data_IF_628937787287
#
_entry.id   IF_628937787287
#
_cell.length_a   1.000
_cell.length_b   1.000
_cell.length_c   1.000
_cell.angle_alpha   90.00
_cell.angle_beta   90.00
_cell.angle_gamma   90.00
#
_symmetry.space_group_name_H-M   'P 1'
#
loop_
_entity.id
_entity.type
_entity.pdbx_description
1 polymer ?
#
# COMPACT_ATOMS: atom_id res chain seq x y z
N UNK A 1 -10.33 -47.74 16.67
CA UNK A 1 -10.41 -48.16 14.50
C UNK A 1 -11.36 -46.96 14.62
N UNK A 2 -10.98 -46.22 13.91
CA UNK A 2 -9.89 -45.57 12.53
C UNK A 2 -9.70 -44.34 12.79
N UNK A 3 -8.11 -44.07 12.49
CA UNK A 3 -7.83 -43.18 12.14
C UNK A 3 -8.10 -42.70 10.73
N UNK A 4 -8.07 -41.91 10.16
CA UNK A 4 -8.16 -40.88 8.71
C UNK A 4 -6.45 -40.03 8.97
N UNK A 5 -5.57 -40.44 8.15
CA UNK A 5 -4.67 -40.08 8.24
C UNK A 5 -4.63 -39.49 6.47
N UNK A 6 -5.28 -38.35 6.17
CA UNK A 6 -5.03 -37.93 4.86
C UNK A 6 -4.48 -36.80 5.02
N UNK A 7 -2.80 -36.73 5.55
CA UNK A 7 -1.42 -35.54 5.37
C UNK A 7 -2.26 -35.08 3.97
N UNK A 8 -2.87 -33.77 4.38
CA UNK A 8 -3.08 -32.84 3.10
C UNK A 8 -1.93 -32.76 1.85
N UNK A 9 -1.81 -33.19 1.00
CA UNK A 9 -1.49 -33.39 -0.28
C UNK A 9 -1.66 -32.08 -1.01
N UNK A 10 -1.96 -31.21 -0.78
CA UNK A 10 -1.60 -29.27 -1.37
C UNK A 10 -0.42 -29.04 -1.66
N UNK A 11 -0.09 -28.91 -2.35
CA UNK A 11 1.35 -28.61 -3.19
C UNK A 11 1.75 -27.76 -1.97
N UNK A 12 3.29 -27.84 -1.37
CA UNK A 12 4.29 -26.94 -0.42
C UNK A 12 3.71 -25.61 -0.64
N UNK A 13 3.49 -25.19 -2.10
CA UNK A 13 3.30 -23.91 -2.41
C UNK A 13 2.36 -23.34 -2.21
N UNK A 14 1.58 -23.93 -2.49
CA UNK A 14 -0.29 -23.80 -2.07
C UNK A 14 -1.28 -23.59 -0.74
N UNK A 15 0.25 -24.42 -0.17
CA UNK A 15 0.00 -24.10 1.39
C UNK A 15 0.19 -23.12 1.82
N UNK A 16 1.91 -22.38 1.87
CA UNK A 16 2.41 -21.23 1.91
C UNK A 16 1.84 -19.95 1.59
N UNK A 17 1.20 -20.06 0.12
CA UNK A 17 0.48 -19.02 0.10
C UNK A 17 -0.46 -19.01 1.19
N UNK A 18 -1.67 -20.04 1.55
CA UNK A 18 -2.63 -19.51 2.26
C UNK A 18 -2.25 -19.46 3.89
N UNK A 19 -0.77 -19.86 4.14
CA UNK A 19 -0.50 -19.30 5.28
C UNK A 19 -0.19 -17.80 5.38
N UNK A 20 0.69 -17.43 4.33
CA UNK A 20 0.87 -15.65 4.02
C UNK A 20 -0.44 -15.12 3.48
N UNK A 21 -1.58 -15.39 3.19
CA UNK A 21 -2.58 -14.83 2.96
C UNK A 21 -3.09 -14.34 4.21
N UNK A 22 -3.40 -15.87 5.01
CA UNK A 22 -4.35 -15.99 6.47
C UNK A 22 -3.44 -15.04 7.70
N UNK A 23 -2.14 -14.81 7.52
CA UNK A 23 -1.14 -13.92 8.53
C UNK A 23 -1.67 -12.72 8.34
N UNK A 24 -1.31 -12.34 6.79
CA UNK A 24 -1.88 -11.05 6.49
C UNK A 24 -3.09 -10.66 6.62
N UNK A 25 -3.99 -11.30 6.51
CA UNK A 25 -5.28 -10.93 7.03
C UNK A 25 -5.46 -10.57 8.43
N UNK A 26 -4.91 -11.45 9.05
CA UNK A 26 -4.63 -11.00 10.85
C UNK A 26 -3.79 -10.20 11.26
N UNK A 27 -2.82 -9.83 10.47
CA UNK A 27 -2.01 -8.44 11.13
C UNK A 27 -2.98 -7.28 10.26
N UNK A 28 -3.57 -7.37 8.98
CA UNK A 28 -3.67 -5.86 8.75
C UNK A 28 -5.24 -6.02 9.43
N UNK A 29 -6.08 -6.87 9.47
CA UNK A 29 -7.45 -6.46 10.36
C UNK A 29 -7.33 -6.67 11.94
N UNK A 30 -6.80 -7.17 12.71
CA UNK A 30 -6.41 -7.15 14.48
C UNK A 30 -5.50 -6.22 14.47
N UNK A 31 -3.96 -6.50 14.10
CA UNK A 31 -2.83 -5.59 14.23
C UNK A 31 -1.81 -7.28 14.52
N UNK A 32 -0.52 -6.33 14.19
CA UNK A 32 0.78 -7.98 14.65
C UNK A 32 0.61 -8.52 15.48
N UNK A 33 0.07 -8.23 16.72
CA UNK A 33 -0.57 -8.92 18.09
C UNK A 33 -1.18 -9.99 18.01
N UNK A 34 -2.09 -10.60 17.11
CA UNK A 34 -3.28 -10.83 17.15
C UNK A 34 -2.49 -12.57 16.06
N UNK A 35 -1.41 -12.18 15.28
CA UNK A 35 -0.72 -13.40 15.16
C UNK A 35 0.12 -14.13 15.80
N UNK A 36 -0.85 -15.05 16.06
CA UNK A 36 -0.19 -16.52 16.64
C UNK A 36 -0.57 -17.69 15.85
N UNK A 37 0.36 -18.59 15.84
CA UNK A 37 0.64 -20.18 15.89
C UNK A 37 -0.66 -20.79 15.86
N UNK A 38 -1.40 -20.45 17.06
CA UNK A 38 -2.73 -21.13 17.06
C UNK A 38 -3.98 -20.48 16.36
N UNK A 39 -3.91 -19.08 16.30
CA UNK A 39 -4.63 -18.59 15.44
C UNK A 39 -4.77 -18.75 14.09
N UNK A 40 -3.42 -18.77 13.64
CA UNK A 40 -2.97 -18.79 12.12
C UNK A 40 -3.53 -20.35 11.80
N UNK A 41 -3.22 -21.45 12.25
CA UNK A 41 -3.24 -22.74 12.43
C UNK A 41 -4.85 -23.08 12.08
N UNK A 42 -5.77 -22.29 13.25
CA UNK A 42 -7.13 -22.54 12.93
C UNK A 42 -7.38 -21.37 11.99
N UNK A 43 -7.03 -20.40 10.97
CA UNK A 43 -7.95 -19.92 10.18
C UNK A 43 -7.41 -20.59 8.37
N UNK A 44 -6.49 -22.08 8.82
CA UNK A 44 -6.44 -23.00 7.51
C UNK A 44 -6.44 -23.78 8.07
N UNK A 45 -6.76 -24.28 8.83
CA UNK A 45 -7.69 -25.73 9.15
C UNK A 45 -6.36 -26.70 9.72
N UNK A 46 -5.49 -26.05 10.11
CA UNK A 46 -4.18 -26.83 10.12
C UNK A 46 -3.76 -26.97 12.01
N UNK A 47 -3.13 -28.14 12.43
CA UNK A 47 -2.54 -27.94 14.22
C UNK A 47 -1.02 -27.05 13.81
N UNK A 48 -1.00 -26.45 14.94
CA UNK A 48 -0.18 -25.47 14.92
C UNK A 48 1.40 -26.16 14.52
N UNK A 49 1.63 -27.47 15.05
CA UNK A 49 2.68 -28.01 14.52
C UNK A 49 3.06 -28.34 12.93
N UNK A 50 2.08 -28.22 11.93
CA UNK A 50 1.97 -28.35 10.82
C UNK A 50 2.07 -26.84 10.32
N UNK A 51 2.49 -25.77 10.92
CA UNK A 51 2.84 -24.53 9.96
C UNK A 51 4.20 -24.22 9.94
N UNK A 52 4.89 -25.08 11.22
CA UNK A 52 6.46 -25.30 11.12
C UNK A 52 6.92 -26.37 9.92
N UNK A 53 6.20 -26.88 9.43
CA UNK A 53 6.65 -27.84 8.54
C UNK A 53 6.92 -27.05 6.94
N UNK A 54 6.00 -25.91 6.81
CA UNK A 54 5.88 -24.75 5.95
C UNK A 54 7.15 -23.62 6.07
N UNK A 55 6.89 -23.30 7.38
CA UNK A 55 7.32 -22.01 7.69
C UNK A 55 8.59 -22.22 8.85
N UNK A 56 9.47 -22.75 8.78
CA UNK A 56 10.36 -23.36 10.01
C UNK A 56 10.39 -22.13 11.30
N UNK A 57 10.18 -21.06 11.24
CA UNK A 57 9.96 -19.81 12.30
C UNK A 57 9.06 -19.16 12.07
N UNK A 58 8.66 -18.64 12.64
CA UNK A 58 7.53 -17.20 12.50
C UNK A 58 8.19 -15.84 11.21
N UNK A 59 9.47 -16.14 11.90
CA UNK A 59 10.52 -14.92 10.94
C UNK A 59 10.50 -14.84 9.78
N UNK A 60 10.69 -16.82 9.30
CA UNK A 60 10.44 -16.84 7.51
C UNK A 60 8.62 -16.43 6.81
N UNK A 61 7.65 -16.74 8.34
CA UNK A 61 6.25 -16.40 7.63
C UNK A 61 5.86 -15.04 7.45
N UNK A 62 7.02 -14.27 8.35
CA UNK A 62 6.77 -12.76 8.16
C UNK A 62 7.50 -12.39 7.15
N UNK A 63 9.21 -12.86 6.84
CA UNK A 63 10.05 -12.35 5.52
C UNK A 63 9.28 -12.54 3.98
N UNK A 64 8.08 -14.19 4.24
CA UNK A 64 6.62 -14.72 2.92
C UNK A 64 6.12 -13.11 3.00
N UNK A 65 5.32 -13.00 4.06
CA UNK A 65 4.37 -11.78 4.02
C UNK A 65 5.38 -10.06 3.61
N UNK A 66 6.33 -9.85 4.15
CA UNK A 66 6.90 -9.02 3.43
C UNK A 66 6.98 -9.01 2.09
N UNK A 67 7.08 -10.28 1.05
CA UNK A 67 7.27 -10.79 -0.44
C UNK A 67 6.39 -10.56 -0.93
N UNK A 68 4.68 -10.79 -0.48
CA UNK A 68 3.51 -10.71 -0.70
C UNK A 68 3.46 -8.80 -1.36
N UNK A 69 3.98 -8.70 -0.07
CA UNK A 69 3.65 -6.90 0.20
C UNK A 69 4.82 -6.16 -0.93
N UNK A 70 5.33 -6.58 -0.95
CA UNK A 70 6.04 -5.94 -2.13
C UNK A 70 5.44 -6.23 -3.46
N UNK A 71 5.23 -7.53 -3.78
CA UNK A 71 4.55 -7.93 -4.93
C UNK A 71 3.33 -7.30 -5.45
N UNK A 72 2.50 -6.99 -4.68
CA UNK A 72 1.70 -6.27 -4.51
C UNK A 72 1.58 -4.71 -4.08
N UNK A 73 2.36 -3.99 -3.62
CA UNK A 73 2.99 -2.83 -4.13
C UNK A 73 3.49 -2.87 -5.31
N UNK A 74 4.36 -3.13 -5.92
CA UNK A 74 5.19 -2.86 -7.25
C UNK A 74 3.93 -3.19 -8.24
N UNK A 75 3.01 -4.13 -8.24
CA UNK A 75 1.77 -4.23 -9.26
C UNK A 75 0.72 -2.93 -9.29
N UNK A 76 0.97 -1.88 -8.85
CA UNK A 76 0.82 -0.46 -8.36
C UNK A 76 1.54 0.25 -9.26
N UNK A 77 2.32 0.40 -9.43
CA UNK A 77 3.35 1.10 -10.69
C UNK A 77 2.88 0.94 -11.97
N UNK A 78 2.22 2.49 -12.44
CA UNK A 78 1.78 1.96 -13.93
C UNK A 78 3.56 1.82 -15.13
N UNK A 79 3.10 1.64 -16.15
CA UNK A 79 3.72 1.62 -17.15
C UNK A 79 5.17 2.95 -17.11
N UNK A 80 6.49 3.07 -16.99
CA UNK A 80 6.97 4.23 -17.56
C UNK A 80 6.47 5.07 -18.93
N UNK A 81 6.22 4.62 -20.00
CA UNK A 81 5.88 4.90 -21.18
C UNK A 81 4.73 5.95 -21.12
N UNK A 82 3.74 6.08 -20.05
CA UNK A 82 2.62 6.76 -19.46
C UNK A 82 3.37 8.31 -19.44
N UNK A 83 2.71 9.34 -19.80
CA UNK A 83 2.44 10.80 -19.55
C UNK A 83 2.82 10.95 -18.21
N UNK A 84 3.56 11.68 -17.13
CA UNK A 84 3.94 12.29 -15.94
C UNK A 84 2.61 12.04 -15.10
N UNK A 85 1.50 12.92 -15.38
CA UNK A 85 0.68 13.11 -14.50
C UNK A 85 -0.27 11.88 -14.68
N UNK A 86 -0.47 11.25 -16.02
CA UNK A 86 -1.20 9.54 -16.27
C UNK A 86 -0.41 8.91 -15.47
N UNK A 87 0.74 8.92 -15.58
CA UNK A 87 1.61 7.97 -14.25
C UNK A 87 1.08 8.50 -12.48
N UNK A 88 1.23 9.52 -12.30
CA UNK A 88 0.57 9.68 -11.27
C UNK A 88 -0.74 9.23 -10.75
N UNK A 89 -2.01 9.98 -11.61
CA UNK A 89 -2.84 9.91 -11.56
C UNK A 89 -3.24 7.91 -11.43
N UNK A 90 -2.62 7.27 -12.46
CA UNK A 90 -3.22 6.35 -11.93
C UNK A 90 -2.45 5.08 -11.00
N UNK A 91 -1.07 6.07 -10.46
CA UNK A 91 -0.42 5.49 -9.52
C UNK A 91 -1.92 5.71 -8.09
N UNK A 92 -2.21 6.95 -7.98
CA UNK A 92 -3.20 6.89 -7.16
C UNK A 92 -4.06 6.34 -7.15
N UNK A 93 -5.11 5.94 -7.87
CA UNK A 93 -5.96 5.26 -8.26
C UNK A 93 -5.96 3.87 -8.16
N UNK A 94 -4.70 3.10 -8.69
CA UNK A 94 -4.20 1.82 -8.10
C UNK A 94 -4.14 1.74 -6.59
N UNK A 95 -3.81 2.74 -5.91
CA UNK A 95 -3.20 2.73 -4.49
C UNK A 95 -4.14 2.88 -3.67
N UNK A 96 -5.50 3.74 -4.28
CA UNK A 96 -6.58 3.89 -3.73
C UNK A 96 -7.91 2.19 -3.94
N UNK A 97 -7.51 2.07 -5.09
CA UNK A 97 -8.30 0.72 -5.57
C UNK A 97 -7.91 -0.82 -5.31
N UNK A 98 -6.68 -0.88 -4.41
CA UNK A 98 -5.57 -1.92 -3.78
C UNK A 98 -6.42 -1.87 -2.36
N UNK A 99 -8.07 -2.10 -2.45
CA UNK A 99 -8.50 -1.77 -0.96
C UNK A 99 -9.81 -2.50 -0.95
N UNK A 100 -9.68 -3.73 -0.21
CA UNK A 100 -9.90 -5.20 0.08
C UNK A 100 -9.21 -5.71 0.76
N UNK A 101 -8.95 -7.52 0.51
CA UNK A 101 -8.29 -8.38 1.34
C UNK A 101 -6.67 -7.64 1.09
N UNK A 102 -6.52 -6.46 0.03
CA UNK A 102 -5.04 -5.55 -0.09
C UNK A 102 -5.12 -4.49 0.80
N UNK A 103 -6.11 -3.97 1.34
CA UNK A 103 -6.15 -3.01 2.52
C UNK A 103 -5.33 -2.73 3.57
N UNK A 104 -4.92 -4.32 3.77
CA UNK A 104 -4.25 -4.76 5.09
C UNK A 104 -3.06 -3.93 4.37
N UNK A 105 -2.43 -4.34 3.43
CA UNK A 105 -0.57 -4.27 2.96
C UNK A 105 -0.47 -2.60 3.45
N UNK A 106 -1.36 -1.43 2.44
CA UNK A 106 -1.11 -0.17 2.94
C UNK A 106 -0.86 0.13 4.36
N UNK A 107 -1.73 -0.43 5.00
CA UNK A 107 -1.96 -0.18 6.62
C UNK A 107 -0.54 -0.97 7.26
N UNK A 108 -0.48 -2.04 6.91
CA UNK A 108 0.77 -2.55 7.31
C UNK A 108 2.25 -2.13 7.10
N UNK A 109 2.07 -1.45 5.94
CA UNK A 109 3.09 -0.79 5.23
C UNK A 109 3.60 0.61 6.26
N UNK A 110 2.45 1.28 6.47
CA UNK A 110 2.50 2.39 7.81
C UNK A 110 2.65 1.87 9.11
N UNK A 111 2.51 0.41 9.50
CA UNK A 111 2.28 0.46 11.16
C UNK A 111 4.04 0.02 11.64
N UNK A 112 4.16 1.13 12.61
CA UNK A 112 5.40 1.44 12.93
C UNK A 112 5.54 -0.14 13.87
N UNK A 113 4.35 -1.02 14.60
CA UNK A 113 4.59 -2.15 15.45
C UNK A 113 4.68 -3.26 14.92
N UNK A 114 4.07 -3.23 13.87
CA UNK A 114 4.85 -4.21 12.10
C UNK A 114 5.67 -4.00 11.99
N UNK A 115 6.58 -2.87 11.70
CA UNK A 115 7.87 -2.60 11.43
C UNK A 115 8.72 -3.40 12.48
N UNK A 116 8.28 -3.08 13.47
CA UNK A 116 9.66 -3.33 14.71
C UNK A 116 9.52 -4.85 15.12
N UNK A 117 8.23 -5.48 14.67
CA UNK A 117 8.14 -7.12 14.71
C UNK A 117 9.33 -7.63 13.46
N UNK A 118 9.46 -6.88 12.48
CA UNK A 118 9.68 -7.49 11.32
C UNK A 118 11.35 -8.17 11.98
N UNK A 119 11.96 -9.20 11.14
CA UNK A 119 13.56 -9.23 10.95
C UNK A 119 14.34 -8.48 10.20
N UNK A 120 15.38 -8.29 10.61
CA UNK A 120 15.81 -6.70 10.06
C UNK A 120 16.21 -6.65 8.36
N UNK A 121 15.91 -7.79 8.00
CA UNK A 121 16.06 -8.01 6.25
C UNK A 121 14.49 -7.30 6.34
N UNK A 122 13.61 -7.83 6.53
CA UNK A 122 12.09 -7.71 6.70
C UNK A 122 11.81 -5.93 6.62
N UNK A 123 12.00 -5.43 7.84
CA UNK A 123 12.26 -4.07 8.11
C UNK A 123 13.16 -2.98 6.71
N UNK A 124 13.94 -3.25 6.73
CA UNK A 124 14.98 -2.88 5.76
C UNK A 124 13.55 -3.17 4.19
N UNK A 125 13.34 -4.03 3.86
CA UNK A 125 13.18 -4.08 2.64
C UNK A 125 11.43 -3.63 2.55
N UNK A 126 10.66 -3.40 3.41
CA UNK A 126 9.50 -2.67 3.95
C UNK A 126 10.42 -1.34 4.07
N UNK A 127 10.82 -0.39 4.02
CA UNK A 127 11.67 0.47 3.98
C UNK A 127 11.73 1.21 2.57
N UNK A 128 12.84 0.48 2.32
CA UNK A 128 12.88 0.56 0.67
C UNK A 128 11.54 0.29 -0.33
N UNK A 129 10.47 0.07 -0.20
CA UNK A 129 9.10 -0.03 -0.84
C UNK A 129 8.98 1.78 -0.56
N UNK A 130 8.78 2.66 0.60
CA UNK A 130 8.46 3.61 0.83
C UNK A 130 9.14 4.74 0.29
N UNK A 131 10.49 4.09 0.31
CA UNK A 131 12.08 5.13 -0.56
C UNK A 131 11.39 5.00 -1.86
N UNK A 132 11.18 3.60 -2.35
CA UNK A 132 10.89 3.69 -4.27
C UNK A 132 9.66 4.43 -4.05
N UNK A 133 8.13 4.46 -3.41
CA UNK A 133 7.06 4.72 -3.56
C UNK A 133 7.11 6.73 -3.30
N UNK A 134 8.52 7.08 -2.71
CA UNK A 134 8.44 8.32 -2.72
C UNK A 134 9.37 8.81 -3.90
N UNK A 135 10.49 7.90 -4.22
CA UNK A 135 10.70 8.68 -5.29
C UNK A 135 10.40 8.03 -6.81
N UNK A 136 9.33 7.73 -7.21
CA UNK A 136 8.15 7.48 -8.25
C UNK A 136 7.48 8.84 -8.26
N UNK A 137 7.25 9.25 -6.92
CA UNK A 137 5.98 10.94 -6.60
C UNK A 137 7.14 11.38 -7.05
N UNK A 138 8.14 11.89 -6.63
CA UNK A 138 8.98 12.99 -7.07
C UNK A 138 9.57 12.90 -8.42
N UNK A 139 9.45 11.57 -8.95
CA UNK A 139 9.97 12.01 -10.32
C UNK A 139 8.33 12.24 -11.31
N UNK A 140 7.62 11.75 -11.02
CA UNK A 140 6.59 12.13 -12.05
C UNK A 140 6.19 13.56 -11.27
N UNK A 141 6.39 14.32 -10.04
CA UNK A 141 6.13 15.34 -10.07
C UNK A 141 6.90 16.76 -10.64
N UNK A 142 8.38 15.96 -11.26
CA UNK A 142 9.38 17.12 -11.57
C UNK A 142 9.18 16.32 -13.37
N UNK A 143 8.76 15.80 -13.34
CA UNK A 143 8.63 15.86 -15.34
C UNK A 143 7.37 16.62 -15.44
N UNK A 144 6.22 16.23 -14.66
CA UNK A 144 4.98 17.29 -14.68
C UNK A 144 5.17 18.55 -14.62
N UNK A 145 6.52 18.89 -14.06
CA UNK A 145 6.91 20.66 -13.73
C UNK A 145 7.37 21.22 -15.09
N UNK A 146 8.45 20.15 -15.37
CA UNK A 146 9.02 20.35 -16.99
C UNK A 146 7.83 20.76 -17.95
N UNK A 147 6.40 19.33 -17.97
CA UNK A 147 5.99 19.95 -19.06
C UNK A 147 5.09 20.82 -18.53
N UNK A 148 4.75 21.89 -17.55
CA UNK A 148 3.92 22.86 -17.33
C UNK A 148 2.80 22.32 -16.91
N UNK A 149 2.67 21.30 -16.78
CA UNK A 149 1.71 20.56 -15.68
C UNK A 149 0.95 20.32 -14.53
N UNK A 150 1.94 20.83 -13.93
CA UNK A 150 2.62 20.87 -12.28
C UNK A 150 2.68 22.16 -11.92
N UNK A 151 1.96 23.02 -10.91
CA UNK A 151 2.87 23.89 -10.54
C UNK A 151 4.53 24.14 -10.19
N UNK A 152 4.88 24.72 -10.27
CA UNK A 152 6.45 24.87 -10.01
C UNK A 152 7.17 26.00 -9.00
N UNK A 153 6.04 26.15 -8.31
CA UNK A 153 6.46 27.64 -6.93
C UNK A 153 6.86 26.49 -5.76
N UNK A 154 6.33 25.20 -5.75
CA UNK A 154 7.07 24.39 -4.75
C UNK A 154 7.52 23.42 -5.21
N UNK A 155 8.60 22.74 -4.21
CA UNK A 155 9.49 21.56 -4.16
C UNK A 155 8.94 20.07 -4.58
N UNK A 156 9.31 19.29 -5.90
CA UNK A 156 8.66 17.87 -5.78
C UNK A 156 8.75 17.52 -4.56
N UNK A 157 10.09 17.50 -3.82
CA UNK A 157 10.09 17.00 -2.37
C UNK A 157 9.18 17.11 -1.02
N UNK A 158 8.83 18.35 -1.24
CA UNK A 158 7.66 18.77 -0.24
C UNK A 158 5.49 18.51 -0.77
N UNK A 159 6.06 18.46 -1.94
CA UNK A 159 4.79 17.70 -2.79
C UNK A 159 4.61 16.52 -2.68
N UNK A 160 5.45 15.66 -2.79
CA UNK A 160 5.96 14.40 -2.26
C UNK A 160 4.88 13.13 -1.06
N UNK A 161 4.81 14.42 0.01
CA UNK A 161 4.99 13.48 1.12
C UNK A 161 3.22 14.01 1.39
N UNK A 162 2.85 15.04 0.56
CA UNK A 162 1.28 15.21 0.41
C UNK A 162 0.53 14.59 -0.44
N UNK A 163 1.03 13.95 -1.69
CA UNK A 163 0.60 12.96 -2.08
C UNK A 163 0.82 11.33 -1.90
N UNK A 164 1.41 11.37 -1.05
CA UNK A 164 1.81 10.14 0.22
C UNK A 164 0.95 10.45 0.85
N UNK A 165 0.60 11.13 1.75
CA UNK A 165 -0.44 11.56 3.02
C UNK A 165 -1.78 11.23 2.28
N UNK A 166 -1.87 11.77 0.81
CA UNK A 166 -3.25 11.37 0.58
C UNK A 166 -3.94 10.02 0.26
N UNK A 167 -2.95 9.48 -0.05
CA UNK A 167 -2.54 7.88 -0.71
C UNK A 167 -2.88 6.98 0.76
N UNK A 168 -2.31 7.40 1.65
CA UNK A 168 -2.11 7.00 2.49
C UNK A 168 -3.78 7.06 3.63
N UNK A 169 -4.16 8.14 4.20
CA UNK A 169 -5.37 8.60 4.24
C UNK A 169 -6.89 7.62 3.68
N UNK A 170 -6.72 7.70 2.35
CA UNK A 170 -7.55 6.98 1.31
C UNK A 170 -7.43 5.73 2.00
N UNK A 171 -5.96 5.16 2.50
CA UNK A 171 -6.45 3.85 2.92
C UNK A 171 -6.96 3.45 4.30
N UNK A 172 -6.85 4.08 4.88
CA UNK A 172 -6.84 4.57 6.39
C UNK A 172 -8.76 4.47 6.90
N UNK A 173 -9.26 4.95 5.72
CA UNK A 173 -10.56 4.71 5.91
C UNK A 173 -11.49 3.50 6.26
N UNK A 174 -12.55 3.12 6.95
CA UNK A 174 -13.17 1.84 6.99
C UNK A 174 -14.11 1.49 5.85
N UNK A 175 -14.18 0.33 5.42
CA UNK A 175 -14.90 0.63 3.73
C UNK A 175 -16.62 0.44 3.88
N UNK A 176 -16.95 1.71 3.84
CA UNK A 176 -18.15 1.97 3.58
C UNK A 176 -19.07 1.67 2.38
N UNK A 177 -18.15 0.93 1.08
CA UNK A 177 -18.98 0.39 -0.27
C UNK A 177 -18.90 1.61 -1.06
N UNK A 178 -20.18 2.17 -1.93
CA UNK A 178 -19.81 2.99 -3.14
C UNK A 178 -19.48 4.25 -2.31
N UNK A 179 -20.14 4.48 -1.59
CA UNK A 179 -19.43 6.07 -0.40
C UNK A 179 -18.01 6.07 -0.56
N UNK A 180 -17.56 5.11 -0.10
CA UNK A 180 -15.84 5.33 -0.33
C UNK A 180 -15.31 5.69 -1.85
N UNK A 181 -15.74 4.99 -2.69
CA UNK A 181 -15.38 4.95 -4.18
C UNK A 181 -15.20 6.48 -4.58
N UNK A 182 -16.76 6.84 -4.21
CA UNK A 182 -16.85 8.85 -4.71
C UNK A 182 -15.96 9.33 -3.77
N UNK A 183 -15.51 9.24 -2.39
CA UNK A 183 -14.59 10.14 -1.62
C UNK A 183 -13.24 9.72 -2.32
N UNK A 184 -13.15 8.58 -2.35
CA UNK A 184 -12.00 8.13 -3.06
C UNK A 184 -11.42 9.33 -4.42
N UNK A 185 -12.55 9.21 -5.36
CA UNK A 185 -12.40 9.85 -6.65
C UNK A 185 -12.04 11.48 -6.46
N UNK A 186 -13.02 11.56 -5.44
CA UNK A 186 -13.24 13.03 -5.09
C UNK A 186 -11.83 13.68 -4.27
N UNK A 187 -11.48 13.04 -3.37
CA UNK A 187 -9.91 13.45 -3.25
C UNK A 187 -8.93 13.22 -4.10
N UNK A 188 -8.71 12.09 -4.58
CA UNK A 188 -7.94 11.95 -6.15
C UNK A 188 -7.98 13.86 -6.94
N UNK A 189 -9.05 13.60 -7.19
CA UNK A 189 -9.44 14.32 -8.30
C UNK A 189 -8.72 16.52 -7.44
N UNK A 190 -9.40 16.38 -6.29
CA UNK A 190 -8.56 17.86 -5.24
C UNK A 190 -7.35 17.61 -5.75
N UNK A 191 -6.55 16.72 -5.01
CA UNK A 191 -5.28 16.01 -4.83
C UNK A 191 -4.58 17.08 -6.49
N UNK A 192 -5.07 16.43 -7.52
CA UNK A 192 -4.47 16.88 -8.62
C UNK A 192 -5.09 17.87 -9.23
N UNK A 193 -5.94 19.01 -8.36
CA UNK A 193 -6.48 20.22 -8.95
C UNK A 193 -5.52 20.89 -7.99
N UNK A 194 -5.06 20.31 -6.93
CA UNK A 194 -3.87 21.82 -6.13
C UNK A 194 -2.81 21.22 -6.56
N UNK A 195 -2.14 20.05 -7.07
CA UNK A 195 -0.80 19.75 -7.69
C UNK A 195 -0.50 21.09 -9.27
N UNK A 196 -1.81 21.32 -9.79
CA UNK A 196 -2.13 22.02 -11.03
C UNK A 196 -1.98 23.54 -10.62
N UNK A 197 -1.29 24.32 -11.51
CA UNK A 197 -1.03 25.74 -11.14
C UNK A 197 -2.87 26.64 -10.74
N UNK A 198 -3.02 27.36 -9.98
CA UNK A 198 -4.41 27.92 -10.07
C UNK A 198 -4.36 28.48 -11.51
N UNK A 199 -5.30 28.54 -11.98
CA UNK A 199 -5.73 29.47 -13.11
C UNK A 199 -5.26 30.87 -12.59
N UNK A 200 -4.61 31.74 -12.92
CA UNK A 200 -4.28 32.75 -13.23
C UNK A 200 -5.21 33.82 -12.46
N UNK A 201 -5.36 33.96 -11.05
CA UNK A 201 -6.28 34.85 -10.46
C UNK A 201 -6.38 36.16 -11.27
N UNK A 202 -7.64 36.74 -11.64
CA UNK A 202 -7.67 37.89 -12.51
C UNK A 202 -7.50 38.81 -11.67
N UNK A 203 -6.16 39.58 -12.47
CA UNK A 203 -5.31 40.54 -11.67
C UNK A 203 -6.45 41.68 -11.33
N UNK A 204 -6.54 41.61 -9.47
CA UNK A 204 -7.21 42.45 -9.11
C UNK A 204 -6.85 44.20 -9.76
N UNK A 205 -7.57 44.97 -10.66
CA UNK A 205 -7.54 45.78 -11.01
C UNK A 205 -7.49 46.48 -9.98
N UNK A 206 -6.13 46.98 -9.33
CA UNK A 206 -6.01 48.07 -8.12
C UNK A 206 -6.61 49.48 -8.74
N UNK A 207 -7.73 49.76 -8.80
CA UNK A 207 -8.55 50.87 -8.68
C UNK A 207 -7.96 52.13 -7.89
N UNK A 208 -7.03 53.04 -8.38
CA UNK A 208 -6.33 54.16 -7.93
C UNK A 208 -7.47 54.67 -7.75
N UNK A 209 -7.67 54.93 -6.36
CA UNK A 209 -8.83 56.04 -5.75
C UNK A 209 -7.68 56.82 -5.49
N UNK A 210 -7.79 58.51 -6.29
CA UNK A 210 -7.08 59.75 -6.67
C UNK A 210 -6.76 60.53 -5.04
#
# INVERSE_FOLDING_TARGET
>A
MSANPLGDRRPSELRQRELVDAALHLIATEGITALTTRRLADAVGLSSGAIFRHFPTLDDLLGAVVAQVEVVLDATYPPAALPPMTRLERFIAARAHAVGAQLGILRLVLSEQFLLSLPADGAARLTACVVRTRRFIEQCLRDGQAAGEVRADLAPEALAPIVMGTVSALALVPDRGRRREADARATKDALLLLLSLPAAAPALRRTRTR
#
